data_IF_658372567284
#
_entry.id   IF_658372567284
#
_cell.length_a   1.000
_cell.length_b   1.000
_cell.length_c   1.000
_cell.angle_alpha   90.00
_cell.angle_beta   90.00
_cell.angle_gamma   90.00
#
_symmetry.space_group_name_H-M   'P 1'
#
loop_
_entity.id
_entity.type
_entity.pdbx_description
1 polymer ?
#
# COMPACT_ATOMS: atom_id res chain seq x y z
N UNK A 1 -17.53 10.27 -0.88
CA UNK A 1 -17.44 11.00 -2.07
C UNK A 1 -15.74 11.24 -2.53
N UNK A 2 -14.69 11.72 -1.54
CA UNK A 2 -14.18 11.70 -2.30
C UNK A 2 -13.11 10.37 -2.79
N UNK A 3 -12.89 9.25 -2.28
CA UNK A 3 -12.20 8.68 -2.83
C UNK A 3 -13.01 7.72 -4.17
N UNK A 4 -14.07 8.14 -4.67
CA UNK A 4 -14.69 8.08 -5.65
C UNK A 4 -14.35 9.20 -6.64
N UNK A 5 -14.21 10.22 -5.45
CA UNK A 5 -13.50 11.44 -6.68
C UNK A 5 -12.12 11.19 -7.35
N UNK A 6 -11.53 10.99 -6.26
CA UNK A 6 -9.70 10.13 -6.33
C UNK A 6 -9.36 9.05 -7.83
N UNK A 7 -10.66 8.07 -7.29
CA UNK A 7 -10.40 6.47 -8.58
C UNK A 7 -11.02 7.68 -9.81
N UNK A 8 -11.81 8.50 -9.83
CA UNK A 8 -12.31 9.02 -10.98
C UNK A 8 -11.09 10.02 -11.76
N UNK A 9 -10.47 10.93 -10.82
CA UNK A 9 -9.32 11.76 -11.04
C UNK A 9 -8.31 11.22 -11.40
N UNK A 10 -7.76 9.57 -10.83
CA UNK A 10 -6.84 8.51 -10.97
C UNK A 10 -7.09 8.08 -12.44
N UNK A 11 -8.18 7.58 -12.68
CA UNK A 11 -8.73 7.58 -14.33
C UNK A 11 -8.34 8.59 -14.92
N UNK A 12 -9.01 9.95 -15.35
CA UNK A 12 -8.82 10.89 -16.16
C UNK A 12 -6.82 10.78 -15.82
N UNK A 13 -6.61 10.89 -15.05
CA UNK A 13 -5.07 10.70 -15.03
C UNK A 13 -4.44 9.64 -15.80
N UNK A 14 -4.78 8.58 -15.89
CA UNK A 14 -4.19 7.60 -16.52
C UNK A 14 -4.75 7.61 -18.34
N UNK A 15 -5.99 8.32 -18.48
CA UNK A 15 -6.33 8.46 -19.47
C UNK A 15 -5.42 9.32 -20.21
N UNK A 16 -4.92 10.41 -19.77
CA UNK A 16 -4.07 11.90 -20.03
C UNK A 16 -2.67 11.21 -20.32
N UNK A 17 -2.30 10.20 -19.69
CA UNK A 17 -0.80 9.65 -20.01
C UNK A 17 -0.92 9.23 -20.98
N UNK A 18 -1.93 8.53 -21.41
CA UNK A 18 -1.69 7.35 -22.76
C UNK A 18 -2.00 8.78 -23.86
N UNK A 19 -3.40 9.75 -23.62
CA UNK A 19 -3.06 10.40 -24.81
C UNK A 19 -1.57 11.44 -25.06
N UNK A 20 -1.17 11.75 -24.26
CA UNK A 20 0.06 12.65 -24.13
C UNK A 20 1.63 11.21 -24.64
N UNK A 21 1.28 10.18 -24.63
CA UNK A 21 2.10 8.97 -24.97
C UNK A 21 3.28 9.02 -24.04
N UNK A 22 2.98 9.81 -22.67
CA UNK A 22 4.12 9.15 -21.61
C UNK A 22 4.46 7.84 -21.54
N UNK A 23 3.99 6.80 -21.62
CA UNK A 23 3.53 5.34 -21.37
C UNK A 23 5.01 4.89 -22.86
N UNK A 24 5.32 5.42 -23.85
CA UNK A 24 6.03 5.06 -25.08
C UNK A 24 7.86 5.77 -24.44
N UNK A 25 8.49 4.87 -25.70
CA UNK A 25 9.58 5.48 -25.95
C UNK A 25 9.55 6.72 -26.96
N UNK A 26 10.47 7.93 -26.54
CA UNK A 26 10.64 8.82 -27.18
C UNK A 26 11.97 8.57 -28.66
N UNK A 27 10.94 8.51 -29.31
CA UNK A 27 11.89 8.03 -30.82
C UNK A 27 13.15 8.97 -30.88
N UNK A 28 13.30 9.89 -30.58
CA UNK A 28 14.46 11.37 -30.65
C UNK A 28 14.98 11.78 -29.10
N UNK A 29 14.84 10.88 -27.80
CA UNK A 29 15.81 10.81 -27.09
C UNK A 29 17.08 11.87 -26.98
N UNK A 30 17.81 11.78 -28.00
CA UNK A 30 19.09 12.66 -27.83
C UNK A 30 18.43 13.80 -28.23
N UNK A 31 17.73 14.15 -28.88
CA UNK A 31 17.20 15.66 -29.11
C UNK A 31 16.77 16.27 -27.77
N UNK A 32 16.16 15.79 -27.15
CA UNK A 32 15.19 16.09 -25.79
C UNK A 32 16.40 16.82 -25.29
N UNK A 33 15.98 18.10 -24.51
CA UNK A 33 16.44 18.75 -23.19
C UNK A 33 16.36 17.19 -22.01
N UNK A 34 17.54 17.29 -21.54
CA UNK A 34 17.74 16.57 -19.93
C UNK A 34 16.28 16.52 -19.10
N UNK A 35 16.19 17.81 -19.01
CA UNK A 35 14.97 18.10 -17.79
C UNK A 35 13.46 17.60 -18.49
N UNK A 36 12.98 17.34 -19.75
CA UNK A 36 11.97 17.01 -20.53
C UNK A 36 12.04 15.42 -20.55
N UNK A 37 13.39 14.74 -20.20
CA UNK A 37 13.39 13.11 -20.15
C UNK A 37 13.18 13.21 -18.92
N UNK A 38 13.66 13.75 -18.14
CA UNK A 38 13.60 13.64 -16.79
C UNK A 38 11.82 13.06 -15.69
N UNK A 39 11.14 15.03 -16.08
CA UNK A 39 10.00 15.25 -16.28
C UNK A 39 8.99 13.94 -16.36
N UNK A 40 8.83 13.81 -17.90
CA UNK A 40 8.50 13.09 -18.25
C UNK A 40 8.49 11.31 -17.03
N UNK A 41 10.11 10.70 -17.48
CA UNK A 41 10.16 9.76 -16.75
C UNK A 41 9.31 10.11 -14.75
N UNK A 42 9.73 10.96 -14.41
CA UNK A 42 8.64 10.93 -13.29
C UNK A 42 7.50 10.97 -12.83
N UNK A 43 6.71 11.70 -13.99
CA UNK A 43 5.32 12.00 -14.31
C UNK A 43 4.83 10.43 -14.40
N UNK A 44 5.38 9.63 -15.43
CA UNK A 44 4.95 7.94 -15.24
C UNK A 44 4.95 7.68 -14.17
N UNK A 45 5.95 7.54 -13.69
CA UNK A 45 6.56 6.98 -12.29
C UNK A 45 5.87 7.17 -11.13
N UNK A 46 5.19 8.12 -11.12
CA UNK A 46 4.40 8.30 -10.25
C UNK A 46 2.69 8.09 -10.08
N UNK A 47 2.36 7.96 -12.03
CA UNK A 47 1.08 7.94 -12.04
C UNK A 47 0.97 6.43 -12.06
N UNK A 48 1.86 5.59 -12.62
CA UNK A 48 2.14 3.87 -12.20
C UNK A 48 2.29 3.70 -11.12
N UNK A 49 2.85 4.12 -10.21
CA UNK A 49 3.00 3.81 -8.85
C UNK A 49 1.73 3.87 -7.71
N UNK A 50 0.97 5.43 -8.21
CA UNK A 50 -0.36 5.41 -8.08
C UNK A 50 -1.17 4.51 -8.54
N UNK A 51 -1.56 4.26 -9.66
CA UNK A 51 -2.97 3.18 -9.85
C UNK A 51 -2.12 1.63 -9.70
N UNK A 52 -0.82 1.11 -9.39
CA UNK A 52 -0.55 0.14 -8.87
C UNK A 52 -1.19 -0.43 -7.53
N UNK A 53 -1.05 1.07 -6.61
CA UNK A 53 -1.50 1.17 -5.17
C UNK A 53 -2.87 0.99 -4.88
N UNK A 54 -3.72 1.94 -5.88
CA UNK A 54 -5.07 1.53 -5.79
C UNK A 54 -5.48 0.59 -6.54
N UNK A 55 -4.85 -0.66 -7.48
CA UNK A 55 -5.36 -1.78 -7.72
C UNK A 55 -5.33 -2.84 -6.53
N UNK A 56 -4.05 -2.29 -5.52
CA UNK A 56 -3.70 -3.71 -4.53
C UNK A 56 -4.87 -3.15 -3.34
N UNK A 57 -5.00 -1.68 -3.90
CA UNK A 57 -5.49 -1.44 -2.62
C UNK A 57 -7.18 -2.14 -2.80
N UNK A 58 -8.23 -1.59 -4.07
CA UNK A 58 -9.37 -1.92 -4.51
C UNK A 58 -9.04 -3.26 -4.93
N UNK A 59 -8.46 -4.30 -4.71
CA UNK A 59 -8.54 -5.55 -5.14
C UNK A 59 -8.98 -5.44 -6.77
N UNK A 60 -8.47 -4.77 -7.65
CA UNK A 60 -8.80 -5.04 -8.93
C UNK A 60 -7.66 -4.56 -10.10
N UNK A 61 -7.79 -5.22 -11.09
CA UNK A 61 -6.98 -4.69 -12.06
C UNK A 61 -6.16 -3.64 -12.39
N UNK A 62 -4.67 -3.63 -12.63
CA UNK A 62 -4.47 -2.18 -12.67
C UNK A 62 -4.90 -1.97 -14.40
N UNK A 63 -4.87 -0.47 -14.37
CA UNK A 63 -5.36 0.28 -15.45
C UNK A 63 -3.83 0.24 -16.29
N UNK A 64 -2.63 0.70 -15.58
CA UNK A 64 -1.29 0.96 -16.49
C UNK A 64 -0.78 0.31 -16.61
N UNK A 65 -0.45 -1.17 -16.90
CA UNK A 65 0.31 -2.36 -16.95
C UNK A 65 1.77 -2.26 -17.68
N UNK A 66 2.65 -2.49 -16.83
CA UNK A 66 4.09 -2.31 -17.20
C UNK A 66 4.30 -3.41 -18.59
N UNK A 67 3.60 -4.26 -19.07
CA UNK A 67 3.23 -5.07 -19.86
C UNK A 67 3.22 -4.25 -21.23
N UNK A 68 2.62 -3.04 -21.39
CA UNK A 68 2.42 -2.51 -22.83
C UNK A 68 3.11 -0.72 -22.47
N UNK A 69 3.88 -0.58 -21.37
CA UNK A 69 4.23 0.68 -21.15
C UNK A 69 6.14 0.40 -21.08
N UNK A 70 6.57 1.48 -21.68
CA UNK A 70 8.28 1.83 -21.57
C UNK A 70 8.64 2.46 -19.90
N UNK A 71 8.66 1.07 -19.23
CA UNK A 71 9.41 1.35 -18.00
C UNK A 71 10.68 2.21 -18.36
N UNK A 72 10.81 3.68 -17.82
CA UNK A 72 12.14 4.17 -17.61
C UNK A 72 12.46 4.51 -16.38
N UNK A 73 13.46 4.29 -15.80
CA UNK A 73 13.61 4.35 -14.24
C UNK A 73 13.95 6.19 -14.30
N UNK A 74 13.59 7.27 -13.53
CA UNK A 74 13.99 8.39 -13.38
C UNK A 74 15.26 8.19 -12.55
N UNK A 75 16.15 9.38 -12.77
CA UNK A 75 17.26 9.45 -12.02
C UNK A 75 17.08 9.94 -10.30
N UNK A 76 18.02 9.67 -9.22
CA UNK A 76 18.16 10.25 -7.72
C UNK A 76 18.89 10.93 -8.25
N UNK A 77 18.46 12.50 -8.64
CA UNK A 77 18.61 13.71 -8.22
C UNK A 77 18.09 14.46 -7.40
N UNK A 78 17.99 15.49 -7.46
CA UNK A 78 17.60 16.77 -6.88
C UNK A 78 17.08 18.09 -8.15
N UNK A 79 16.00 18.62 -7.62
CA UNK A 79 15.67 19.55 -9.23
C UNK A 79 15.94 20.39 -9.35
N UNK A 80 16.90 20.87 -8.70
CA UNK A 80 17.74 21.82 -9.60
C UNK A 80 18.55 21.56 -10.83
N UNK A 81 18.79 19.88 -10.28
CA UNK A 81 20.15 19.53 -11.54
C UNK A 81 19.48 19.68 -12.85
N UNK A 82 17.60 19.82 -12.79
CA UNK A 82 16.88 19.60 -14.08
C UNK A 82 17.55 21.30 -15.15
N UNK A 83 17.50 22.06 -14.42
CA UNK A 83 17.88 23.37 -14.84
C UNK A 83 19.50 23.33 -15.29
N UNK A 84 20.25 22.61 -14.96
CA UNK A 84 21.63 22.35 -15.67
C UNK A 84 22.09 22.01 -17.15
N UNK A 85 22.77 21.89 -17.78
CA UNK A 85 23.30 21.74 -19.02
C UNK A 85 24.83 22.06 -18.94
N UNK A 86 25.25 21.17 -19.99
CA UNK A 86 26.88 20.58 -20.88
C UNK A 86 27.91 20.18 -19.38
N UNK A 87 28.85 20.75 -19.27
CA UNK A 87 29.85 19.92 -18.24
C UNK A 87 29.36 20.36 -16.85
N UNK A 88 28.31 21.12 -16.63
CA UNK A 88 27.75 21.33 -15.04
C UNK A 88 26.72 20.10 -14.78
N UNK A 89 26.17 19.44 -15.75
CA UNK A 89 25.18 18.78 -15.77
C UNK A 89 25.71 17.46 -15.62
N UNK A 90 27.12 17.23 -16.19
CA UNK A 90 28.21 16.15 -16.18
C UNK A 90 28.86 15.61 -15.10
N UNK A 91 28.79 16.77 -14.51
CA UNK A 91 29.11 16.77 -12.96
C UNK A 91 28.74 16.12 -12.21
N UNK A 92 27.27 16.72 -12.12
CA UNK A 92 26.35 16.23 -11.03
C UNK A 92 26.10 14.68 -11.58
N UNK A 93 25.79 14.14 -12.75
CA UNK A 93 25.35 13.27 -13.17
C UNK A 93 26.51 11.80 -12.74
N UNK A 94 27.75 12.62 -12.65
CA UNK A 94 28.84 11.49 -12.28
C UNK A 94 28.62 11.06 -11.01
N UNK A 95 27.77 11.70 -10.34
CA UNK A 95 27.94 11.23 -8.83
C UNK A 95 26.69 10.36 -8.29
N UNK A 96 26.12 9.94 -9.78
CA UNK A 96 25.40 8.92 -9.64
C UNK A 96 25.87 7.08 -10.50
N UNK A 97 25.60 5.89 -9.92
CA UNK A 97 25.80 4.76 -10.31
C UNK A 97 25.25 4.28 -11.45
N UNK A 98 25.44 3.18 -11.59
CA UNK A 98 25.10 2.14 -12.82
C UNK A 98 23.60 2.49 -12.87
N UNK A 99 22.90 2.56 -11.83
CA UNK A 99 21.95 2.18 -11.89
C UNK A 99 21.01 3.46 -11.50
N UNK A 100 21.72 4.49 -11.54
CA UNK A 100 21.38 5.79 -11.12
C UNK A 100 20.63 6.10 -10.07
N UNK A 101 21.66 5.64 -8.75
CA UNK A 101 21.22 5.77 -7.49
C UNK A 101 22.28 7.32 -7.29
N UNK A 102 21.81 8.18 -6.20
CA UNK A 102 23.06 9.05 -5.52
C UNK A 102 24.30 8.21 -5.07
N UNK A 103 25.58 8.96 -5.41
CA UNK A 103 26.63 8.34 -4.43
C UNK A 103 27.44 9.20 -3.27
N UNK A 104 26.30 9.81 -3.37
CA UNK A 104 26.69 11.32 -2.45
C UNK A 104 25.96 10.82 -0.64
N UNK A 105 25.40 9.35 -1.04
CA UNK A 105 24.70 9.37 0.66
C UNK A 105 23.72 10.44 0.70
N UNK A 106 22.87 11.09 0.07
CA UNK A 106 21.55 11.77 0.15
C UNK A 106 20.78 11.51 -0.11
N UNK A 107 19.78 11.79 1.44
CA UNK A 107 18.15 11.08 1.48
C UNK A 107 17.32 11.77 0.66
N UNK A 108 16.78 11.13 -0.54
CA UNK A 108 16.37 12.41 -1.62
C UNK A 108 14.64 11.94 -2.09
N UNK A 109 14.08 12.82 -2.13
CA UNK A 109 12.33 12.55 -2.48
C UNK A 109 12.47 11.30 -3.83
N UNK A 110 13.60 11.42 -5.01
CA UNK A 110 13.81 11.39 -6.20
C UNK A 110 13.96 9.65 -6.14
N UNK A 111 14.23 9.70 -4.72
CA UNK A 111 14.74 7.92 -4.50
C UNK A 111 13.75 6.98 -4.20
N UNK A 112 12.48 7.65 -3.61
CA UNK A 112 11.08 7.18 -3.20
C UNK A 112 10.08 7.05 -4.68
N UNK A 113 10.07 7.75 -6.02
CA UNK A 113 9.60 7.69 -6.87
C UNK A 113 10.48 6.58 -7.18
N UNK A 114 11.80 6.44 -7.60
CA UNK A 114 12.46 5.21 -7.54
C UNK A 114 12.35 3.88 -7.16
N UNK A 115 12.32 3.74 -5.79
CA UNK A 115 12.00 2.92 -4.70
C UNK A 115 10.15 2.49 -5.43
N UNK A 116 9.38 3.64 -5.60
CA UNK A 116 7.92 3.23 -5.89
C UNK A 116 7.83 2.47 -7.01
N UNK A 117 8.58 2.90 -8.18
CA UNK A 117 8.39 1.80 -9.29
C UNK A 117 8.71 0.51 -9.56
N UNK A 118 10.52 0.12 -8.69
CA UNK A 118 10.64 -0.85 -8.58
C UNK A 118 9.58 -1.81 -7.76
N UNK A 119 9.41 -1.52 -6.61
CA UNK A 119 7.88 -2.25 -6.14
C UNK A 119 6.80 -2.22 -6.55
N UNK A 120 6.41 -1.26 -7.49
CA UNK A 120 4.91 -1.53 -8.12
C UNK A 120 5.42 -2.26 -9.11
N UNK A 121 6.22 -2.24 -10.05
CA UNK A 121 6.22 -3.82 -10.88
C UNK A 121 6.25 -5.21 -10.30
N UNK A 122 6.96 -5.51 -8.96
CA UNK A 122 6.97 -6.50 -8.25
C UNK A 122 5.16 -6.76 -7.63
N UNK A 123 4.53 -5.93 -7.45
CA UNK A 123 3.23 -5.61 -6.94
C UNK A 123 2.26 -6.12 -8.04
N UNK A 124 2.90 -5.26 -9.10
CA UNK A 124 1.66 -5.50 -9.92
C UNK A 124 1.86 -7.53 -10.29
N UNK A 125 2.99 -8.07 -10.57
CA UNK A 125 3.36 -9.13 -10.95
C UNK A 125 2.34 -10.09 -9.57
N UNK A 126 2.24 -9.97 -8.26
CA UNK A 126 1.90 -10.14 -7.41
C UNK A 126 -0.02 -10.37 -7.40
N UNK A 127 -0.53 -8.95 -7.74
CA UNK A 127 -1.51 -8.59 -7.87
C UNK A 127 -2.53 -9.46 -9.37
N UNK A 128 -1.28 -9.72 -10.29
CA UNK A 128 -1.73 -11.01 -11.17
C UNK A 128 -1.50 -12.35 -10.43
N UNK A 129 -0.75 -12.96 -9.42
CA UNK A 129 -1.30 -13.75 -8.51
C UNK A 129 -2.19 -14.44 -7.89
N UNK A 130 -2.81 -12.82 -7.13
CA UNK A 130 -3.97 -12.74 -5.84
C UNK A 130 -5.62 -12.99 -7.06
N UNK A 131 -5.15 -12.30 -8.43
CA UNK A 131 -6.48 -12.47 -9.29
C UNK A 131 -6.50 -12.93 -10.53
N UNK A 132 -5.30 -13.44 -10.88
CA UNK A 132 -5.47 -14.65 -11.85
C UNK A 132 -5.81 -15.90 -11.71
N UNK A 133 -7.30 -16.42 -12.76
CA UNK A 133 -8.07 -17.48 -12.59
C UNK A 133 -7.33 -18.26 -13.38
N UNK A 134 -6.63 -18.53 -14.01
CA UNK A 134 -5.66 -19.40 -15.07
C UNK A 134 -4.48 -19.62 -14.14
N UNK A 135 -3.65 -19.77 -14.02
CA UNK A 135 -2.26 -19.36 -12.91
C UNK A 135 -1.58 -21.01 -13.17
N UNK A 136 -0.38 -20.88 -13.67
CA UNK A 136 0.06 -22.01 -13.82
C UNK A 136 1.34 -22.06 -12.72
N UNK A 137 1.84 -23.06 -12.28
CA UNK A 137 3.16 -22.89 -11.54
C UNK A 137 3.05 -21.45 -10.18
N UNK A 138 2.00 -21.40 -9.60
CA UNK A 138 1.96 -20.40 -8.62
C UNK A 138 3.11 -20.72 -7.64
N UNK A 139 3.64 -22.08 -7.01
CA UNK A 139 4.60 -21.78 -6.06
C UNK A 139 5.80 -21.29 -6.64
N UNK A 140 6.24 -21.25 -8.07
CA UNK A 140 7.09 -20.95 -8.64
C UNK A 140 7.44 -19.55 -8.35
N UNK A 141 6.54 -18.71 -9.53
CA UNK A 141 6.14 -17.47 -9.18
C UNK A 141 5.69 -17.09 -7.84
N UNK A 142 5.43 -17.11 -6.76
CA UNK A 142 5.89 -16.62 -5.73
C UNK A 142 7.36 -16.85 -4.44
N UNK A 143 8.11 -17.75 -5.09
CA UNK A 143 9.15 -18.31 -5.10
C UNK A 143 10.27 -16.84 -5.79
N UNK A 144 9.86 -16.36 -7.21
CA UNK A 144 10.41 -15.53 -8.29
C UNK A 144 10.19 -14.65 -7.10
N UNK A 145 8.85 -13.94 -7.02
CA UNK A 145 8.41 -12.94 -5.97
C UNK A 145 9.52 -12.56 -4.78
N UNK A 146 9.35 -13.08 -4.44
CA UNK A 146 10.10 -13.47 -2.81
C UNK A 146 11.67 -12.96 -2.95
N UNK A 147 12.41 -13.60 -4.44
CA UNK A 147 13.34 -13.61 -4.31
C UNK A 147 13.79 -12.09 -5.29
N UNK A 148 12.91 -11.52 -6.11
CA UNK A 148 12.96 -9.98 -6.56
C UNK A 148 12.89 -8.94 -5.62
N UNK A 149 11.78 -9.32 -4.67
CA UNK A 149 12.05 -8.04 -3.84
C UNK A 149 13.57 -7.63 -3.12
N UNK A 150 13.83 -9.28 -2.31
CA UNK A 150 14.74 -9.76 -1.58
C UNK A 150 16.27 -8.99 -2.27
N UNK A 151 16.42 -9.48 -3.45
CA UNK A 151 17.67 -8.59 -4.51
C UNK A 151 17.46 -7.05 -4.70
N UNK A 152 15.92 -6.69 -4.38
CA UNK A 152 15.86 -5.06 -5.10
C UNK A 152 16.33 -4.70 -3.61
N UNK A 153 15.82 -5.20 -2.54
CA UNK A 153 16.37 -4.52 -0.94
C UNK A 153 17.78 -4.14 -0.80
N UNK A 154 18.29 -5.53 -1.60
CA UNK A 154 19.96 -5.70 -1.10
C UNK A 154 20.48 -5.02 -2.05
N UNK A 155 20.10 -4.25 -3.49
CA UNK A 155 20.67 -3.61 -4.15
C UNK A 155 20.85 -1.89 -3.37
N UNK A 156 19.94 -1.74 -3.02
CA UNK A 156 19.06 -0.66 -2.35
C UNK A 156 20.60 0.22 -1.85
N UNK A 157 21.36 1.43 -2.20
CA UNK A 157 22.10 1.88 -1.24
C UNK A 157 21.95 2.06 -0.15
N UNK A 158 23.30 1.91 0.90
CA UNK A 158 23.04 1.45 2.26
C UNK A 158 22.80 3.11 3.02
N UNK A 159 22.67 3.88 2.70
CA UNK A 159 21.87 4.75 3.03
C UNK A 159 20.69 5.26 3.45
N UNK A 160 19.69 4.13 2.30
CA UNK A 160 18.35 4.14 2.31
C UNK A 160 17.80 2.94 3.16
N UNK A 161 18.74 2.02 3.72
CA UNK A 161 18.35 0.98 4.26
C UNK A 161 18.94 0.55 5.77
N UNK A 162 18.33 2.02 6.48
CA UNK A 162 19.01 1.78 7.81
C UNK A 162 18.26 1.26 8.88
N UNK A 163 18.48 0.40 9.96
CA UNK A 163 18.05 -0.01 11.08
C UNK A 163 16.53 1.21 11.44
N UNK A 164 15.94 -0.02 11.62
CA UNK A 164 14.57 0.66 12.18
C UNK A 164 14.81 1.78 13.86
N UNK A 165 15.67 1.10 14.41
CA UNK A 165 15.84 1.91 15.39
C UNK A 165 16.68 3.40 15.46
N UNK A 166 17.28 3.73 14.07
CA UNK A 166 17.75 4.67 13.61
C UNK A 166 17.12 5.50 12.90
N UNK A 167 15.82 5.47 12.68
CA UNK A 167 14.81 6.21 12.10
C UNK A 167 14.47 7.51 12.62
N UNK A 168 14.37 7.32 13.87
CA UNK A 168 13.74 8.44 14.98
C UNK A 168 14.90 9.24 15.39
N UNK A 169 15.87 9.03 15.43
CA UNK A 169 17.27 9.72 15.97
C UNK A 169 17.22 11.10 15.73
N UNK A 170 17.57 11.98 16.93
CA UNK A 170 18.14 13.39 16.87
C UNK A 170 18.97 13.85 15.67
N UNK A 171 18.36 14.51 14.81
CA UNK A 171 19.27 15.11 13.94
C UNK A 171 18.97 15.35 12.35
N UNK A 172 18.02 14.15 11.99
CA UNK A 172 17.31 14.00 11.00
C UNK A 172 16.44 15.12 10.76
N UNK A 173 15.97 15.52 8.93
CA UNK A 173 15.29 16.50 9.00
C UNK A 173 14.11 15.25 8.89
N UNK A 174 12.45 15.99 9.37
CA UNK A 174 11.51 15.57 8.91
C UNK A 174 11.26 15.09 7.23
N UNK A 175 12.22 15.84 6.26
CA UNK A 175 11.94 14.94 5.07
C UNK A 175 12.87 13.75 4.88
N UNK A 176 13.74 13.66 5.68
CA UNK A 176 14.76 12.21 5.62
C UNK A 176 13.97 11.22 6.32
N UNK A 177 13.39 11.43 7.24
CA UNK A 177 12.62 10.27 8.07
C UNK A 177 11.76 9.84 7.45
N UNK A 178 10.83 11.11 6.50
CA UNK A 178 9.71 10.74 5.49
C UNK A 178 10.09 9.39 4.39
N UNK A 179 11.19 10.20 3.85
CA UNK A 179 11.50 9.26 2.58
C UNK A 179 12.12 7.84 3.22
N UNK A 180 13.29 7.75 4.32
CA UNK A 180 13.40 6.85 5.03
C UNK A 180 12.24 5.51 5.21
N UNK A 181 10.87 6.51 5.99
CA UNK A 181 9.82 5.39 6.45
C UNK A 181 9.14 4.78 5.02
N UNK A 182 9.07 5.69 3.96
CA UNK A 182 8.23 5.50 3.09
C UNK A 182 9.34 4.02 1.89
N UNK A 183 10.38 4.29 1.85
CA UNK A 183 11.30 3.11 1.41
C UNK A 183 10.92 1.92 2.35
N UNK A 184 11.05 1.67 3.53
CA UNK A 184 10.31 0.73 4.30
C UNK A 184 9.35 0.16 4.22
N UNK A 185 8.10 1.00 4.14
CA UNK A 185 7.11 0.93 3.91
C UNK A 185 6.72 0.13 2.41
N UNK A 186 7.33 0.97 1.63
CA UNK A 186 6.68 0.18 0.24
C UNK A 186 7.63 -1.16 0.19
N UNK A 187 8.96 -1.34 0.70
CA UNK A 187 9.51 -3.27 0.85
C UNK A 187 8.26 -3.86 2.11
N UNK A 188 8.25 -3.28 3.28
CA UNK A 188 7.56 -4.24 3.64
C UNK A 188 5.25 -4.24 3.61
N UNK A 189 5.12 -3.59 2.36
CA UNK A 189 3.53 -3.33 2.11
C UNK A 189 4.37 -5.01 0.69
N UNK A 190 4.90 -4.73 -0.06
CA UNK A 190 5.34 -5.94 -1.25
C UNK A 190 5.51 -7.07 -0.64
N UNK A 191 6.19 -7.44 0.43
CA UNK A 191 6.37 -8.50 1.30
C UNK A 191 5.14 -9.15 1.72
N UNK A 192 4.36 -8.49 2.53
CA UNK A 192 3.19 -8.96 2.90
C UNK A 192 1.80 -9.09 1.85
N UNK A 193 2.07 -8.59 0.97
CA UNK A 193 1.37 -8.45 -0.48
C UNK A 193 1.84 -10.03 -1.08
N UNK A 194 3.74 -10.29 -1.48
CA UNK A 194 3.21 -11.77 -1.59
C UNK A 194 2.87 -12.66 -0.90
N UNK A 195 3.19 -12.63 0.55
CA UNK A 195 3.16 -13.76 1.59
C UNK A 195 1.46 -14.06 1.68
N UNK A 196 0.67 -12.48 1.10
CA UNK A 196 -0.96 -13.26 1.33
C UNK A 196 -1.45 -13.18 0.38
N UNK A 197 -0.92 -13.28 -1.31
CA UNK A 197 -0.93 -14.42 -2.32
C UNK A 197 -0.20 -15.76 -2.31
N UNK A 198 0.91 -15.94 -1.46
CA UNK A 198 1.25 -17.29 -0.83
C UNK A 198 0.21 -17.98 -0.41
N UNK A 199 -0.27 -17.42 0.66
CA UNK A 199 -1.54 -18.09 1.47
C UNK A 199 -2.48 -18.40 0.87
N UNK A 200 -3.30 -17.28 -0.11
CA UNK A 200 -4.63 -17.95 -0.87
C UNK A 200 -4.63 -18.94 -1.55
N UNK A 201 -3.05 -19.44 -2.04
CA UNK A 201 -3.05 -20.58 -3.10
C UNK A 201 -2.62 -21.48 -2.08
N UNK A 202 -2.46 -21.48 -0.49
CA UNK A 202 -2.36 -22.45 0.27
C UNK A 202 -0.79 -22.65 0.52
N UNK A 203 -0.04 -22.00 -0.17
CA UNK A 203 1.33 -22.46 -0.16
C UNK A 203 1.80 -21.49 1.35
N UNK A 204 1.42 -22.24 2.06
CA UNK A 204 1.41 -21.05 3.51
C UNK A 204 2.98 -21.85 4.24
N UNK A 205 4.09 -21.04 4.23
CA UNK A 205 5.13 -21.00 4.92
C UNK A 205 5.05 -20.60 6.33
N UNK A 206 4.91 -21.46 7.49
CA UNK A 206 4.59 -21.30 8.67
C UNK A 206 4.40 -20.18 9.74
N UNK A 207 3.84 -19.39 9.28
CA UNK A 207 3.73 -18.34 10.18
C UNK A 207 4.03 -16.51 9.50
N UNK A 208 4.71 -17.30 8.25
CA UNK A 208 5.12 -16.04 7.02
C UNK A 208 4.43 -14.69 6.73
N UNK A 209 3.28 -14.95 6.53
CA UNK A 209 2.20 -14.26 6.42
C UNK A 209 1.69 -13.06 7.97
N UNK A 210 1.71 -13.77 9.37
CA UNK A 210 1.99 -13.47 10.28
C UNK A 210 2.92 -12.44 10.95
N UNK A 211 3.98 -12.34 10.20
CA UNK A 211 5.05 -11.91 10.76
C UNK A 211 5.26 -10.68 9.83
N UNK A 212 5.13 -10.95 8.69
CA UNK A 212 4.91 -9.84 7.51
C UNK A 212 3.66 -8.47 8.11
N UNK A 213 2.56 -9.34 8.03
CA UNK A 213 1.79 -8.43 8.70
C UNK A 213 2.12 -7.61 10.41
N UNK A 214 2.92 -8.45 10.84
CA UNK A 214 3.26 -7.89 12.24
C UNK A 214 4.52 -6.85 12.14
N UNK A 215 5.03 -7.08 11.45
CA UNK A 215 6.41 -6.19 11.27
C UNK A 215 5.68 -4.81 10.45
N UNK A 216 4.65 -5.34 9.32
CA UNK A 216 4.31 -4.17 8.68
C UNK A 216 3.04 -3.12 9.54
N UNK A 217 2.21 -3.61 10.46
CA UNK A 217 1.74 -3.19 11.27
C UNK A 217 2.46 -2.25 12.24
N UNK A 218 3.48 -2.49 12.71
CA UNK A 218 4.13 -1.82 13.74
C UNK A 218 5.31 -0.98 13.55
N UNK A 219 5.41 -1.14 11.98
CA UNK A 219 6.22 0.23 11.31
C UNK A 219 5.32 1.00 11.22
N UNK A 220 3.61 0.56 10.61
CA UNK A 220 3.12 2.31 10.62
C UNK A 220 2.20 2.62 11.98
N UNK A 221 2.54 1.92 12.64
CA UNK A 221 2.00 2.30 14.64
C UNK A 221 3.25 3.01 14.86
N UNK A 222 4.14 3.30 14.70
CA UNK A 222 5.38 4.18 14.57
C UNK A 222 5.03 5.37 14.15
N UNK A 223 4.81 5.73 12.86
CA UNK A 223 4.72 6.61 12.27
C UNK A 223 3.22 7.41 12.96
N UNK A 224 1.99 6.79 13.27
CA UNK A 224 1.17 7.12 13.46
C UNK A 224 1.48 7.52 15.04
N UNK A 225 2.19 7.32 15.93
CA UNK A 225 2.49 7.34 17.57
C UNK A 225 3.46 8.86 17.27
N UNK A 226 4.28 8.77 16.10
CA UNK A 226 5.29 9.58 16.31
C UNK A 226 4.85 11.27 15.09
N UNK A 227 3.41 11.35 14.22
CA UNK A 227 3.01 11.74 13.62
C UNK A 227 3.96 13.62 13.02
N UNK A 228 3.74 13.76 14.68
CA UNK A 228 4.58 15.47 14.83
C UNK A 228 5.79 15.58 14.20
N UNK A 229 6.51 14.43 13.79
CA UNK A 229 7.61 14.10 13.41
C UNK A 229 7.53 14.06 11.87
N UNK A 230 7.12 13.53 11.29
CA UNK A 230 6.58 13.34 9.86
C UNK A 230 6.75 14.83 9.40
N UNK A 231 6.85 15.03 7.90
CA UNK A 231 6.95 16.00 7.47
C UNK A 231 5.42 16.44 6.51
N UNK A 232 5.18 17.71 6.68
CA UNK A 232 3.73 18.10 6.25
C UNK A 232 3.05 16.73 5.14
N UNK A 233 4.12 16.45 4.33
CA UNK A 233 3.26 15.37 3.07
C UNK A 233 3.05 14.17 3.34
N UNK A 234 4.30 14.10 4.99
CA UNK A 234 4.15 12.81 5.48
C UNK A 234 2.75 12.81 6.17
N UNK A 235 2.58 13.64 7.14
CA UNK A 235 1.17 14.20 7.82
C UNK A 235 -0.18 14.02 7.04
N UNK A 236 -0.15 14.67 5.55
CA UNK A 236 -1.49 14.48 4.45
C UNK A 236 -1.50 13.08 4.35
N UNK A 237 -0.56 12.27 3.69
CA UNK A 237 -0.49 10.84 3.32
C UNK A 237 -0.60 9.64 4.46
N UNK A 238 -0.45 10.12 5.92
CA UNK A 238 -0.89 9.62 6.88
C UNK A 238 -1.68 8.62 6.96
N UNK A 239 -3.01 8.86 6.70
CA UNK A 239 -4.60 8.18 6.24
C UNK A 239 -4.09 6.75 5.30
N UNK A 240 -3.66 7.74 4.12
CA UNK A 240 -3.76 6.86 3.27
C UNK A 240 -2.57 5.34 3.35
N UNK A 241 -1.57 5.51 4.32
CA UNK A 241 -0.53 4.70 4.96
C UNK A 241 -1.30 3.45 5.71
N UNK A 242 -2.12 3.96 6.73
CA UNK A 242 -3.09 3.46 7.45
C UNK A 242 -3.99 2.44 6.85
N UNK A 243 -4.72 3.22 5.69
CA UNK A 243 -5.70 2.50 4.99
C UNK A 243 -5.03 1.54 4.06
N UNK A 244 -4.43 1.53 3.74
CA UNK A 244 -3.46 0.84 1.99
C UNK A 244 -2.44 -0.30 3.09
N UNK A 245 -1.72 -0.26 4.04
CA UNK A 245 -0.86 -0.92 4.88
C UNK A 245 -1.40 -1.33 5.88
N UNK A 246 -2.06 -0.40 7.06
CA UNK A 246 -2.11 -1.01 8.62
C UNK A 246 -3.61 -2.17 8.67
N UNK A 247 -4.77 -1.21 7.87
CA UNK A 247 -5.79 -2.37 7.88
C UNK A 247 -5.70 -3.92 7.49
N UNK A 248 -5.12 -3.70 6.37
CA UNK A 248 -4.38 -5.01 5.57
C UNK A 248 -3.77 -6.07 6.48
N UNK A 249 -2.59 -5.54 7.42
CA UNK A 249 -2.16 -6.29 8.31
C UNK A 249 -2.56 -6.20 9.32
N UNK A 250 -3.70 -5.69 10.28
CA UNK A 250 -4.60 -5.44 11.36
C UNK A 250 -5.42 -6.64 10.84
N UNK A 251 -6.19 -6.75 9.61
CA UNK A 251 -6.90 -8.04 9.37
C UNK A 251 -6.68 -9.22 9.54
N UNK A 252 -5.76 -9.26 8.79
CA UNK A 252 -4.62 -10.67 9.29
C UNK A 252 -4.14 -10.84 10.79
N UNK A 253 -3.53 -10.03 11.02
CA UNK A 253 -3.29 -10.52 12.56
C UNK A 253 -4.46 -10.69 13.36
N UNK A 254 -5.68 -10.38 13.01
CA UNK A 254 -7.08 -10.57 13.98
C UNK A 254 -7.04 -11.77 13.38
N UNK A 255 -7.63 -12.06 12.38
CA UNK A 255 -7.60 -13.58 11.36
C UNK A 255 -6.86 -14.68 12.43
N UNK A 256 -5.53 -14.67 12.46
CA UNK A 256 -4.55 -15.78 12.92
C UNK A 256 -4.84 -15.65 14.54
N UNK A 257 -5.13 -14.41 15.33
CA UNK A 257 -5.84 -14.37 17.21
C UNK A 257 -7.14 -15.02 16.85
N UNK A 258 -7.78 -15.25 16.09
CA UNK A 258 -9.11 -16.22 16.42
C UNK A 258 -9.22 -17.23 16.47
N UNK A 259 -8.26 -17.58 15.04
CA UNK A 259 -8.45 -19.01 14.78
C UNK A 259 -7.66 -19.85 16.06
N UNK A 260 -8.65 -21.28 16.26
CA UNK A 260 -7.85 -22.18 17.32
C UNK A 260 -6.30 -22.61 16.46
N UNK A 261 -5.86 -22.79 17.73
CA UNK A 261 -3.96 -22.83 17.84
C UNK A 261 -4.19 -24.52 16.72
N UNK A 262 -4.92 -25.34 16.53
CA UNK A 262 -5.16 -26.72 16.08
C UNK A 262 -5.09 -26.82 14.58
N UNK A 263 -5.63 -25.27 14.00
CA UNK A 263 -6.13 -25.35 12.59
C UNK A 263 -5.22 -24.53 11.81
N UNK A 264 -4.37 -23.68 12.18
CA UNK A 264 -3.65 -22.88 11.49
C UNK A 264 -2.24 -23.51 11.59
N UNK A 265 -1.73 -24.91 12.41
CA UNK A 265 -0.62 -25.47 12.30
C UNK A 265 0.73 -24.47 12.70
N UNK A 266 0.20 -23.35 13.29
CA UNK A 266 0.83 -22.33 13.67
C UNK A 266 0.28 -21.91 14.83
N UNK A 267 1.58 -22.21 15.98
CA UNK A 267 1.25 -21.58 17.28
C UNK A 267 2.11 -20.56 17.88
N UNK A 268 1.21 -19.49 18.04
CA UNK A 268 1.22 -17.99 18.19
C UNK A 268 1.79 -18.30 19.51
N UNK A 269 2.83 -17.89 20.01
CA UNK A 269 3.38 -17.82 21.19
C UNK A 269 3.21 -16.82 22.00
N UNK A 270 2.65 -16.55 23.34
CA UNK A 270 2.48 -16.15 24.57
C UNK A 270 2.83 -14.32 24.27
N UNK A 271 4.21 -14.13 23.83
CA UNK A 271 4.14 -12.79 23.57
C UNK A 271 4.32 -12.24 22.50
N UNK A 272 4.21 -12.94 21.01
CA UNK A 272 3.79 -12.52 19.98
C UNK A 272 2.89 -12.36 19.85
N UNK A 273 1.29 -13.02 20.83
CA UNK A 273 0.18 -12.90 21.10
C UNK A 273 -0.36 -11.15 21.78
N UNK A 274 0.44 -11.49 22.67
CA UNK A 274 0.30 -9.67 23.43
C UNK A 274 0.92 -8.77 22.22
N UNK A 275 1.68 -8.71 21.80
CA UNK A 275 2.14 -7.89 21.24
C UNK A 275 1.35 -7.36 20.01
N UNK A 276 0.42 -8.27 19.08
CA UNK A 276 -0.41 -8.32 18.18
C UNK A 276 -1.38 -7.61 19.09
N UNK A 277 -2.22 -8.60 20.32
CA UNK A 277 -3.04 -7.34 20.46
C UNK A 277 -2.93 -6.16 20.75
N UNK A 278 -1.68 -5.61 21.75
CA UNK A 278 -1.20 -3.93 22.03
C UNK A 278 -1.32 -3.32 20.82
N UNK A 279 -0.17 -3.81 19.69
CA UNK A 279 -0.72 -2.88 18.21
C UNK A 279 -2.09 -3.16 17.55
N UNK A 280 -2.69 -3.94 17.73
CA UNK A 280 -3.92 -3.73 17.30
C UNK A 280 -4.92 -2.59 18.59
N UNK A 281 -4.17 -2.62 19.67
CA UNK A 281 -5.52 -1.48 20.44
C UNK A 281 -5.31 -0.03 20.21
N UNK A 282 -3.77 0.07 19.40
CA UNK A 282 -2.52 1.49 19.37
C UNK A 282 -3.42 1.70 17.93
N UNK A 283 -3.75 0.76 16.96
CA UNK A 283 -4.10 1.04 16.01
C UNK A 283 -5.68 1.92 16.12
N UNK A 284 -6.55 1.32 16.84
CA UNK A 284 -7.99 1.17 16.86
C UNK A 284 -7.99 2.59 17.46
N UNK A 285 -7.22 3.17 18.92
CA UNK A 285 -7.30 3.89 19.65
C UNK A 285 -7.10 5.26 18.74
N UNK A 286 -5.86 5.07 17.87
CA UNK A 286 -5.45 6.51 16.77
C UNK A 286 -5.98 6.15 15.56
N UNK A 287 -7.10 5.09 15.04
CA UNK A 287 -8.02 5.49 13.81
C UNK A 287 -8.95 6.30 13.98
N UNK A 288 -9.37 7.20 15.43
CA UNK A 288 -10.44 8.32 15.75
C UNK A 288 -9.35 9.56 15.24
N UNK A 289 -8.40 10.14 15.53
CA UNK A 289 -7.01 11.23 15.09
C UNK A 289 -7.35 11.23 13.59
N UNK A 290 -7.37 10.36 12.53
CA UNK A 290 -7.28 10.50 11.34
C UNK A 290 -8.15 10.60 9.83
N UNK A 291 -9.16 10.94 10.75
CA UNK A 291 -10.47 11.41 9.82
C UNK A 291 -11.46 12.59 10.34
N UNK A 292 -11.76 13.14 9.80
CA UNK A 292 -13.29 13.97 10.44
C UNK A 292 -14.23 13.62 9.68
N UNK A 293 -15.85 13.36 9.92
CA UNK A 293 -16.46 13.39 9.57
C UNK A 293 -16.84 13.97 8.19
N UNK A 294 -15.83 15.00 7.43
CA UNK A 294 -15.88 15.31 6.31
C UNK A 294 -15.29 14.51 4.94
N UNK A 295 -14.57 13.97 5.73
CA UNK A 295 -13.30 12.48 4.85
C UNK A 295 -13.99 12.06 4.02
N UNK A 296 -13.19 11.93 2.85
CA UNK A 296 -13.76 10.69 1.95
C UNK A 296 -13.56 9.34 2.70
N UNK A 297 -12.34 9.22 3.48
CA UNK A 297 -12.27 8.32 4.56
C UNK A 297 -13.49 7.73 5.53
N UNK A 298 -13.39 8.59 5.93
CA UNK A 298 -14.61 8.71 7.13
C UNK A 298 -15.33 7.10 7.07
N UNK A 299 -15.80 6.68 6.28
CA UNK A 299 -16.53 5.44 6.65
C UNK A 299 -15.85 4.22 6.28
N UNK A 300 -14.94 4.61 5.79
CA UNK A 300 -14.09 2.99 5.61
C UNK A 300 -13.59 2.98 7.01
N UNK A 301 -12.94 4.18 7.95
CA UNK A 301 -12.68 4.03 9.07
C UNK A 301 -12.91 3.70 10.10
N UNK A 302 -14.53 4.30 9.99
CA UNK A 302 -15.47 3.77 11.06
C UNK A 302 -15.55 2.41 10.55
N UNK A 303 -15.91 1.53 9.51
CA UNK A 303 -16.17 0.31 9.53
C UNK A 303 -14.92 -0.34 10.10
N UNK A 304 -13.97 -0.29 9.35
CA UNK A 304 -12.47 -0.81 9.76
C UNK A 304 -12.17 -0.54 11.21
N UNK A 305 -12.82 0.15 12.20
CA UNK A 305 -12.86 0.68 13.62
C UNK A 305 -13.51 -0.48 14.58
N UNK A 306 -14.95 -0.39 13.96
CA UNK A 306 -16.05 -1.09 14.24
C UNK A 306 -15.46 -3.12 14.56
N UNK A 307 -15.20 -3.20 13.07
CA UNK A 307 -14.86 -4.64 12.53
C UNK A 307 -13.45 -4.96 13.64
N UNK A 308 -12.44 -4.36 13.87
CA UNK A 308 -11.38 -4.63 14.48
C UNK A 308 -11.91 -4.62 15.83
N UNK A 309 -12.56 -3.76 16.98
CA UNK A 309 -13.18 -3.68 17.93
C UNK A 309 -13.74 -4.77 18.27
N UNK A 310 -14.81 -5.48 17.60
CA UNK A 310 -15.69 -7.05 17.28
C UNK A 310 -14.46 -7.83 17.31
N UNK A 311 -13.48 -7.94 16.64
CA UNK A 311 -12.67 -9.04 16.86
C UNK A 311 -11.72 -8.82 17.99
N UNK A 312 -11.63 -7.85 18.76
CA UNK A 312 -10.84 -7.58 19.82
C UNK A 312 -11.40 -8.10 21.15
N UNK A 313 -13.06 -7.81 20.95
CA UNK A 313 -13.88 -8.47 21.99
C UNK A 313 -13.85 -9.29 22.20
N UNK A 314 -13.71 -10.21 20.68
CA UNK A 314 -13.76 -11.77 20.63
C UNK A 314 -12.60 -12.42 20.52
N UNK A 315 -11.72 -12.01 20.58
CA UNK A 315 -10.12 -12.12 21.71
C UNK A 315 -9.80 -12.46 22.69
N UNK A 316 -10.03 -11.28 23.44
CA UNK A 316 -10.31 -10.67 24.92
C UNK A 316 -11.43 -11.53 26.10
N UNK A 317 -12.55 -12.22 25.21
CA UNK A 317 -13.53 -12.88 25.73
C UNK A 317 -13.42 -14.13 26.53
N UNK A 318 -12.89 -14.32 27.26
CA UNK A 318 -13.10 -15.76 28.11
C UNK A 318 -13.65 -17.02 27.33
N UNK A 319 -13.05 -17.95 26.82
CA UNK A 319 -13.54 -19.26 26.74
C UNK A 319 -15.21 -19.66 27.18
N UNK A 320 -16.24 -19.49 26.44
CA UNK A 320 -17.32 -19.76 26.70
C UNK A 320 -17.80 -21.33 26.89
N UNK A 321 -17.52 -22.18 27.75
CA UNK A 321 -17.69 -23.49 27.63
C UNK A 321 -19.04 -24.05 26.70
N UNK A 322 -20.04 -23.16 26.82
CA UNK A 322 -21.13 -23.31 26.20
C UNK A 322 -21.22 -23.54 24.50
N UNK A 323 -20.59 -22.46 23.94
CA UNK A 323 -20.68 -22.29 22.34
C UNK A 323 -20.23 -23.24 21.60
N UNK A 324 -20.97 -23.52 20.53
CA UNK A 324 -20.14 -25.12 19.57
C UNK A 324 -19.55 -24.32 18.87
N UNK A 325 -18.58 -25.33 18.73
CA UNK A 325 -17.21 -24.34 17.83
C UNK A 325 -17.61 -24.09 16.40
N UNK A 326 -18.46 -24.73 15.96
CA UNK A 326 -19.21 -23.96 14.39
C UNK A 326 -19.97 -22.68 14.60
N UNK A 327 -20.06 -22.19 15.78
CA UNK A 327 -20.42 -20.57 15.86
C UNK A 327 -19.73 -19.76 15.46
N UNK A 328 -18.07 -19.98 16.10
CA UNK A 328 -17.03 -19.29 15.84
C UNK A 328 -16.78 -19.54 14.31
N UNK A 329 -16.94 -20.70 13.85
CA UNK A 329 -16.59 -21.08 12.39
C UNK A 329 -17.24 -20.30 11.57
N UNK A 330 -18.68 -20.00 11.42
CA UNK A 330 -19.12 -19.29 10.57
C UNK A 330 -19.05 -18.01 10.55
N UNK A 331 -18.72 -17.21 12.03
CA UNK A 331 -18.01 -16.00 11.62
C UNK A 331 -16.35 -15.93 11.42
N UNK A 332 -15.68 -16.46 11.49
CA UNK A 332 -14.48 -16.58 11.10
C UNK A 332 -14.51 -16.68 9.91
N UNK A 333 -15.08 -17.83 8.90
CA UNK A 333 -14.64 -18.47 7.78
C UNK A 333 -15.59 -17.43 6.68
N UNK A 334 -17.08 -16.88 6.95
CA UNK A 334 -17.63 -15.86 6.38
C UNK A 334 -17.01 -14.59 6.70
N UNK A 335 -16.40 -13.98 7.77
CA UNK A 335 -16.41 -12.59 7.83
C UNK A 335 -14.29 -11.97 7.44
N UNK A 336 -13.65 -13.35 7.46
CA UNK A 336 -12.92 -13.56 7.48
C UNK A 336 -11.49 -14.34 7.26
N UNK A 337 -12.55 -14.64 5.68
CA UNK A 337 -11.65 -16.01 4.44
C UNK A 337 -10.31 -14.60 4.10
N UNK A 338 -9.17 -15.29 3.46
CA UNK A 338 -8.41 -14.04 2.68
C UNK A 338 -8.92 -13.04 1.68
N UNK A 339 -10.24 -13.90 1.22
CA UNK A 339 -11.00 -12.55 0.46
C UNK A 339 -11.72 -10.94 1.23
N UNK A 340 -11.13 -11.14 2.19
CA UNK A 340 -11.54 -9.73 2.80
C UNK A 340 -10.85 -8.61 2.65
N UNK A 341 -9.78 -8.73 2.10
CA UNK A 341 -9.49 -7.57 1.15
C UNK A 341 -10.30 -6.98 -0.08
N UNK A 342 -11.20 -7.95 -0.70
CA UNK A 342 -12.18 -8.16 -1.68
C UNK A 342 -13.52 -8.47 -1.24
N UNK A 343 -13.84 -8.47 0.15
CA UNK A 343 -15.28 -8.59 0.95
C UNK A 343 -15.85 -7.99 0.68
N UNK A 344 -17.24 -7.25 0.32
CA UNK A 344 -18.49 -6.60 0.50
C UNK A 344 -18.52 -6.28 2.07
N UNK A 345 -17.83 -7.10 2.94
CA UNK A 345 -18.39 -6.67 4.12
C UNK A 345 -17.73 -5.81 4.82
N UNK A 346 -16.45 -5.20 4.31
CA UNK A 346 -16.13 -3.84 4.85
C UNK A 346 -16.45 -2.53 3.65
N UNK A 347 -17.31 -3.23 2.93
CA UNK A 347 -18.21 -2.26 1.85
C UNK A 347 -17.08 -1.21 1.10
N UNK A 348 -15.82 -2.44 0.77
CA UNK A 348 -15.02 -2.08 -0.20
C UNK A 348 -14.99 -2.73 -1.55
N UNK A 349 -16.02 -3.85 -1.66
CA UNK A 349 -16.36 -4.50 -2.71
C UNK A 349 -16.46 -3.61 -4.21
N UNK A 350 -16.26 -3.39 -5.28
CA UNK A 350 -16.70 -3.04 -6.53
C UNK A 350 -18.60 -2.96 -6.54
N UNK A 351 -19.05 -3.69 -5.86
CA UNK A 351 -20.70 -3.87 -6.20
C UNK A 351 -20.92 -2.89 -4.73
N UNK A 352 -19.94 -2.73 -3.88
CA UNK A 352 -20.50 -1.30 -2.64
C UNK A 352 -20.27 0.20 -2.90
N UNK A 353 -19.50 -0.09 -4.39
CA UNK A 353 -19.90 1.44 -4.63
C UNK A 353 -20.81 1.63 -5.84
N UNK A 354 -21.50 0.34 -6.39
CA UNK A 354 -22.38 0.62 -7.48
C UNK A 354 -24.25 0.73 -7.08
N UNK A 355 -24.18 0.26 -5.47
CA UNK A 355 -25.46 -0.19 -5.13
C UNK A 355 -26.32 1.07 -4.38
N UNK A 356 -25.60 1.98 -3.81
CA UNK A 356 -26.46 3.06 -3.64
C UNK A 356 -27.49 4.29 -4.30
N UNK A 357 -28.77 3.97 -4.37
CA UNK A 357 -29.49 4.84 -4.49
C UNK A 357 -29.13 6.59 -4.59
N UNK A 358 -29.23 6.99 -5.67
CA UNK A 358 -29.10 8.64 -6.06
C UNK A 358 -30.45 9.29 -5.02
N UNK A 359 -29.98 9.59 -4.21
CA UNK A 359 -30.86 10.80 -3.70
C UNK A 359 -30.48 11.76 -4.02
N UNK A 360 -31.49 12.13 -5.44
CA UNK A 360 -31.12 13.77 -5.96
C UNK A 360 -32.55 13.37 -6.91
N UNK A 361 -33.78 13.07 -6.53
CA UNK A 361 -34.83 13.06 -7.17
C UNK A 361 -35.85 12.20 -6.33
N UNK A 362 -36.63 13.56 -5.15
CA UNK A 362 -37.73 13.35 -5.11
C UNK A 362 -38.02 14.69 -3.82
N UNK A 363 -38.40 15.74 -4.34
CA UNK A 363 -39.06 16.59 -3.73
C UNK A 363 -40.38 16.26 -5.10
N UNK A 364 -41.42 16.15 -4.69
CA UNK A 364 -42.30 16.11 -5.02
C UNK A 364 -42.77 17.72 -5.13
N UNK A 365 -42.95 18.18 -6.45
CA UNK A 365 -44.03 19.50 -6.34
C UNK A 365 -45.44 18.52 -6.80
N UNK A 366 -46.47 18.90 -5.60
CA UNK A 366 -47.84 18.74 -5.63
C UNK A 366 -48.32 20.18 -6.26
N UNK A 367 -48.63 20.28 -7.45
CA UNK A 367 -49.48 21.01 -7.67
C UNK A 367 -50.91 20.53 -8.79
N UNK A 368 -52.38 20.31 -8.16
CA UNK A 368 -53.48 19.73 -8.95
C UNK A 368 -53.30 21.14 -9.75
N UNK A 369 -53.60 21.15 -11.16
CA UNK A 369 -54.97 21.36 -12.54
C UNK A 369 -55.70 22.57 -11.76
N UNK A 370 -56.67 23.02 -12.76
CA UNK A 370 -56.29 22.66 -14.21
C UNK A 370 -57.10 24.61 -15.02
N UNK A 371 -56.67 24.28 -16.51
CA UNK A 371 -57.35 25.32 -17.05
C UNK A 371 -56.37 26.87 -17.47
#
# INVERSE_FOLDING_TARGET
MEMRNSSRQLNSIDSALFADGLHETVKEKEYLPFFLTQLRQQIFARIYGSDISFAVFLGRPPRVSKRFCYTSMPLDIEEDIYSLVGESLDQELAHLDRNGWNTLGQIRKSAVIRWTMITSMIREDALEALLGRNLTNVPQRIGELQAKIDHAWKDLPPFLTIPTRDLWLKGRSCHEVDTLHQIRLLYLNTTFLIEWAASRHGLQDTGALFVNASELLSWVIEALVRREQLSEIGLISLAWRVASCALPAAGAIAWYLLQPSSRVGFNLDSSSRRRSIENLSVLIAHMGILHDPGDGNYQLFCHAKNALQSAMDTILSPPDPAQPENSLDMLSSAALSPDWIFSDYLGLGVDSWIGLPDRGSFMRMDDNMPY
#
